data_IF_693451828000
#
_entry.id   IF_693451828000
#
_cell.length_a   1.000
_cell.length_b   1.000
_cell.length_c   1.000
_cell.angle_alpha   90.00
_cell.angle_beta   90.00
_cell.angle_gamma   90.00
#
_symmetry.space_group_name_H-M   'P 1'
#
loop_
_entity.id
_entity.type
_entity.pdbx_description
1 polymer ?
#
# COMPACT_ATOMS: atom_id res chain seq x y z
N UNK A 1 -12.87 5.62 -28.30
CA UNK A 1 -11.65 6.76 -28.19
C UNK A 1 -10.71 6.27 -26.50
N UNK A 2 -9.83 5.74 -26.45
CA UNK A 2 -9.21 5.22 -25.74
C UNK A 2 -7.59 4.92 -25.74
N UNK A 3 -7.13 5.98 -25.58
CA UNK A 3 -6.11 6.18 -24.64
C UNK A 3 -5.88 7.70 -24.19
N UNK A 4 -5.62 7.96 -23.00
CA UNK A 4 -5.39 9.25 -22.19
C UNK A 4 -3.82 9.67 -22.26
N UNK A 5 -2.73 8.57 -22.37
CA UNK A 5 -1.44 8.62 -22.29
C UNK A 5 -0.84 8.85 -24.03
N UNK A 6 0.21 9.21 -24.54
CA UNK A 6 0.49 9.02 -25.76
C UNK A 6 1.54 7.67 -25.44
N UNK A 7 2.14 7.33 -24.68
CA UNK A 7 3.30 6.35 -24.26
C UNK A 7 3.13 5.90 -22.73
N UNK A 8 3.09 4.47 -22.86
CA UNK A 8 2.95 4.16 -21.77
C UNK A 8 4.32 2.90 -21.46
N UNK A 9 5.23 3.37 -20.61
CA UNK A 9 6.38 2.59 -20.09
C UNK A 9 6.17 2.00 -19.13
N UNK A 10 6.66 0.65 -18.92
CA UNK A 10 6.16 -0.49 -17.91
C UNK A 10 7.92 -1.27 -17.48
N UNK A 11 7.99 -1.29 -16.31
CA UNK A 11 8.87 -2.24 -16.06
C UNK A 11 8.47 -2.58 -14.63
N UNK A 12 8.41 -4.01 -14.16
CA UNK A 12 8.08 -4.98 -13.40
C UNK A 12 9.17 -5.98 -12.72
N UNK A 13 9.27 -5.93 -11.67
CA UNK A 13 10.13 -6.98 -10.47
C UNK A 13 9.31 -7.78 -9.86
N UNK A 14 9.34 -9.03 -10.31
CA UNK A 14 8.55 -10.30 -9.88
C UNK A 14 9.60 -11.56 -9.18
N UNK A 15 9.16 -11.73 -7.51
CA UNK A 15 9.72 -12.87 -6.77
C UNK A 15 11.19 -12.54 -6.38
N UNK A 16 12.11 -13.05 -6.76
CA UNK A 16 13.61 -13.29 -6.75
C UNK A 16 14.13 -11.96 -7.40
N UNK A 17 13.48 -11.03 -8.18
CA UNK A 17 13.90 -9.81 -8.79
C UNK A 17 13.83 -8.62 -7.73
N UNK A 18 12.75 -9.11 -6.80
CA UNK A 18 12.60 -7.91 -5.72
C UNK A 18 13.11 -8.13 -4.97
N UNK A 19 14.21 -7.20 -5.56
CA UNK A 19 15.73 -6.62 -4.41
C UNK A 19 15.48 -5.59 -4.23
N UNK A 20 16.60 -4.95 -2.94
CA UNK A 20 16.89 -3.59 -2.76
C UNK A 20 17.78 -2.85 -3.84
N UNK A 21 18.27 -3.67 -4.32
CA UNK A 21 18.80 -2.96 -5.63
C UNK A 21 18.36 -2.68 -6.56
N UNK A 22 17.39 -3.70 -7.44
CA UNK A 22 16.57 -3.16 -8.25
C UNK A 22 14.77 -2.23 -7.76
N UNK A 23 14.82 -2.20 -6.42
CA UNK A 23 13.95 -1.36 -5.98
C UNK A 23 14.89 0.05 -6.98
N UNK A 24 15.82 0.38 -6.10
CA UNK A 24 16.33 1.39 -6.47
C UNK A 24 16.87 1.95 -7.90
N UNK A 25 17.26 0.45 -8.56
CA UNK A 25 17.36 0.91 -10.35
C UNK A 25 15.56 1.10 -10.90
N UNK A 26 14.61 0.92 -10.28
CA UNK A 26 13.14 1.39 -11.26
C UNK A 26 13.39 2.80 -11.59
N UNK A 27 14.00 3.28 -10.61
CA UNK A 27 14.59 4.66 -11.12
C UNK A 27 14.55 5.19 -12.32
N UNK A 28 15.26 4.72 -13.14
CA UNK A 28 15.83 4.31 -14.50
C UNK A 28 15.04 4.19 -15.35
N UNK A 29 13.63 4.09 -15.39
CA UNK A 29 12.26 3.70 -15.99
C UNK A 29 12.00 5.48 -16.30
N UNK A 30 12.43 6.69 -15.10
CA UNK A 30 11.37 7.45 -15.14
C UNK A 30 12.62 8.54 -15.93
N UNK A 31 13.61 8.44 -16.54
CA UNK A 31 14.54 9.18 -16.76
C UNK A 31 14.35 9.32 -18.12
N UNK A 32 14.22 10.60 -18.23
CA UNK A 32 13.46 11.59 -20.07
C UNK A 32 12.39 11.78 -19.33
N UNK A 33 11.36 11.30 -18.78
CA UNK A 33 9.98 11.71 -18.19
C UNK A 33 9.82 13.56 -18.13
N UNK A 34 8.76 14.21 -18.50
CA UNK A 34 8.07 15.15 -18.53
C UNK A 34 7.65 15.84 -17.24
N UNK A 35 7.51 16.68 -17.12
CA UNK A 35 6.73 17.33 -16.03
C UNK A 35 5.34 17.08 -15.69
N UNK A 36 4.53 16.79 -17.40
CA UNK A 36 3.24 16.15 -16.88
C UNK A 36 2.77 14.95 -17.28
N UNK A 37 3.91 14.00 -17.28
CA UNK A 37 4.15 12.82 -17.26
C UNK A 37 3.24 12.11 -15.56
N UNK A 38 2.75 11.35 -15.93
CA UNK A 38 1.77 10.57 -14.60
C UNK A 38 3.00 9.53 -13.91
N UNK A 39 3.41 9.09 -13.02
CA UNK A 39 3.78 8.11 -12.85
C UNK A 39 3.38 7.64 -11.57
N UNK A 40 3.29 6.12 -12.07
CA UNK A 40 2.68 5.61 -10.98
C UNK A 40 3.38 4.27 -10.17
N UNK A 41 4.06 4.21 -9.43
CA UNK A 41 4.95 2.85 -8.39
C UNK A 41 3.88 2.14 -8.12
N UNK A 42 3.92 0.73 -8.19
CA UNK A 42 3.20 -0.20 -7.08
C UNK A 42 4.33 -1.02 -6.72
N UNK A 43 3.64 -1.76 -5.15
CA UNK A 43 4.15 -2.03 -4.25
C UNK A 43 3.63 -3.07 -3.54
N UNK A 44 3.82 -4.30 -3.71
CA UNK A 44 2.94 -5.27 -3.45
C UNK A 44 3.88 -6.50 -2.78
N UNK A 45 3.43 -6.88 -1.80
CA UNK A 45 5.17 -8.26 -0.47
C UNK A 45 4.29 -7.75 1.15
N UNK A 46 5.17 -8.31 1.44
CA UNK A 46 5.13 -8.14 2.85
C UNK A 46 5.98 -7.33 3.66
N UNK A 47 5.50 -6.48 4.87
CA UNK A 47 5.61 -5.22 5.05
C UNK A 47 6.04 -5.53 6.76
N UNK A 48 6.76 -4.71 7.35
CA UNK A 48 6.32 -4.47 8.87
C UNK A 48 7.20 -3.96 9.62
N UNK A 49 7.52 -3.86 10.95
CA UNK A 49 8.20 -3.12 11.77
C UNK A 49 9.18 -4.31 12.62
N UNK A 50 10.50 -3.46 12.87
CA UNK A 50 11.48 -3.43 13.77
C UNK A 50 10.66 -3.81 14.87
N UNK A 51 11.65 -4.17 16.12
CA UNK A 51 11.17 -4.29 17.52
C UNK A 51 12.51 -3.28 18.26
N UNK A 52 12.82 -2.43 17.74
CA UNK A 52 13.71 -1.68 18.62
C UNK A 52 12.49 -0.66 19.35
N UNK A 53 13.14 0.70 19.82
CA UNK A 53 13.20 1.33 21.07
C UNK A 53 11.93 2.63 19.96
N UNK A 54 12.28 2.85 18.50
CA UNK A 54 11.62 3.61 17.49
C UNK A 54 11.43 2.63 16.24
N UNK A 55 10.08 2.05 16.41
CA UNK A 55 10.15 1.05 15.52
C UNK A 55 10.08 1.64 13.99
N UNK A 56 10.63 1.41 13.28
CA UNK A 56 10.73 1.75 11.30
C UNK A 56 9.99 0.26 10.95
N UNK A 57 9.41 0.91 9.70
CA UNK A 57 8.56 0.25 8.48
C UNK A 57 9.57 -0.29 7.72
N UNK A 58 10.11 -1.14 7.36
CA UNK A 58 10.65 -2.46 6.78
C UNK A 58 9.55 -3.03 5.60
N UNK A 59 10.10 -2.91 4.22
CA UNK A 59 9.50 -3.79 3.00
C UNK A 59 10.24 -5.03 2.95
N UNK A 60 10.00 -6.06 2.77
CA UNK A 60 10.56 -7.26 2.56
C UNK A 60 11.04 -7.67 1.36
N UNK A 61 11.93 -7.41 0.43
CA UNK A 61 12.70 -8.27 -0.18
C UNK A 61 12.76 -9.48 -0.22
N UNK A 62 12.69 -10.27 -1.33
CA UNK A 62 12.50 -11.83 -1.56
C UNK A 62 14.06 -12.49 -0.77
N UNK A 63 14.82 -11.73 -0.88
CA UNK A 63 15.89 -11.54 0.42
C UNK A 63 16.13 -11.80 1.73
N UNK A 64 15.04 -11.11 2.14
CA UNK A 64 15.01 -10.64 3.33
C UNK A 64 14.86 -11.59 4.44
N UNK A 65 15.30 -11.29 5.67
CA UNK A 65 15.28 -12.13 6.52
C UNK A 65 14.26 -11.14 7.56
N UNK A 66 13.11 -11.91 7.97
CA UNK A 66 12.30 -11.74 9.23
C UNK A 66 12.70 -11.48 10.23
N UNK A 67 14.07 -11.81 10.86
CA UNK A 67 14.19 -12.27 11.83
C UNK A 67 15.59 -10.84 12.11
N UNK A 68 16.33 -10.67 10.83
CA UNK A 68 17.42 -9.27 10.86
C UNK A 68 16.86 -8.44 9.68
N UNK A 69 15.50 -7.47 9.91
CA UNK A 69 14.58 -6.68 9.00
C UNK A 69 16.08 -5.65 8.78
N UNK A 70 16.46 -5.48 9.72
CA UNK A 70 17.63 -3.97 9.40
C UNK A 70 18.48 -3.81 8.71
N UNK A 71 19.22 -5.22 8.37
CA UNK A 71 20.31 -5.29 7.55
C UNK A 71 19.72 -5.79 5.80
N UNK A 72 18.67 -6.95 6.08
CA UNK A 72 18.12 -7.26 4.95
C UNK A 72 16.66 -6.54 4.53
N UNK A 73 15.41 -5.54 4.98
CA UNK A 73 14.78 -5.23 4.50
C UNK A 73 15.27 -4.09 4.21
N UNK A 74 14.49 -2.93 3.15
CA UNK A 74 13.90 -1.83 2.89
C UNK A 74 13.45 -1.11 3.83
N UNK A 75 13.87 -0.04 3.93
CA UNK A 75 12.88 1.44 4.81
C UNK A 75 12.58 1.87 3.37
N UNK A 76 11.73 2.39 4.40
CA UNK A 76 10.46 3.33 3.63
C UNK A 76 11.44 4.45 2.63
N UNK A 77 11.52 4.92 3.35
CA UNK A 77 12.56 6.41 2.72
C UNK A 77 12.96 5.56 1.14
N UNK A 78 13.55 4.63 1.70
CA UNK A 78 14.85 3.64 0.15
C UNK A 78 13.79 3.57 -1.45
N UNK A 79 12.95 3.28 -0.77
CA UNK A 79 11.41 3.17 -1.92
C UNK A 79 10.84 4.35 -2.24
N UNK A 80 10.36 5.62 -1.29
CA UNK A 80 9.91 6.93 -1.75
C UNK A 80 11.58 7.90 -2.48
N UNK A 81 12.78 7.35 -2.43
CA UNK A 81 13.86 8.19 -3.08
C UNK A 81 13.58 7.76 -4.85
N UNK A 82 12.72 6.69 -5.01
CA UNK A 82 12.20 6.14 -6.47
C UNK A 82 11.70 7.52 -6.96
N UNK A 83 11.26 8.02 -6.37
CA UNK A 83 9.37 9.34 -6.67
C UNK A 83 10.58 10.56 -6.53
N UNK A 84 11.94 10.68 -6.18
CA UNK A 84 12.24 12.21 -5.48
C UNK A 84 13.15 12.52 -6.58
N UNK A 85 13.32 13.81 -7.22
CA UNK A 85 14.35 14.39 -8.14
C UNK A 85 14.16 14.05 -9.46
N UNK A 86 12.85 13.76 -9.89
CA UNK A 86 12.74 13.53 -11.25
C UNK A 86 11.36 14.75 -11.10
N UNK A 87 11.30 15.47 -12.85
CA UNK A 87 10.59 15.92 -13.15
C UNK A 87 8.83 15.88 -13.13
N UNK A 88 8.24 14.45 -13.28
CA UNK A 88 6.58 14.40 -13.25
C UNK A 88 6.04 15.07 -11.97
N UNK A 89 4.95 15.64 -11.91
CA UNK A 89 4.27 16.51 -10.90
C UNK A 89 3.45 15.18 -10.01
N UNK A 90 2.62 14.53 -11.11
CA UNK A 90 1.59 13.34 -10.83
C UNK A 90 2.66 12.28 -10.35
N UNK A 91 2.22 12.19 -9.35
CA UNK A 91 2.82 10.74 -8.81
C UNK A 91 1.86 9.94 -8.07
N UNK A 92 1.25 8.87 -8.14
CA UNK A 92 0.70 7.82 -7.65
C UNK A 92 1.96 7.02 -6.88
N UNK A 93 1.72 6.33 -5.36
CA UNK A 93 2.02 5.49 -5.03
C UNK A 93 1.01 4.03 -4.31
N UNK A 94 1.27 3.30 -5.22
CA UNK A 94 0.39 1.79 -4.58
C UNK A 94 0.84 1.60 -3.91
N UNK A 95 0.35 1.19 -2.20
CA UNK A 95 1.22 0.29 -1.26
C UNK A 95 0.80 -0.36 -0.95
N UNK A 96 0.60 -1.82 -1.52
CA UNK A 96 -0.08 -3.59 -1.03
C UNK A 96 1.11 -4.06 -0.14
N UNK A 97 1.16 -3.88 1.30
CA UNK A 97 1.54 -4.07 2.02
C UNK A 97 1.07 -4.50 3.75
N UNK A 98 1.42 -5.12 4.48
CA UNK A 98 1.16 -4.85 5.82
C UNK A 98 1.64 -4.20 6.49
N UNK A 99 1.04 -3.05 7.25
CA UNK A 99 1.43 -2.05 8.03
C UNK A 99 1.79 -2.32 9.66
N UNK A 100 0.51 -3.41 9.57
CA UNK A 100 0.20 -4.13 11.39
C UNK A 100 1.33 -3.58 12.61
N UNK A 101 2.20 -2.92 12.54
CA UNK A 101 3.54 -2.73 13.39
C UNK A 101 2.33 -1.70 14.96
N UNK A 102 1.71 -1.36 14.65
CA UNK A 102 0.66 -0.57 16.05
C UNK A 102 -0.20 -1.85 16.73
N UNK A 103 -0.36 -2.72 15.91
CA UNK A 103 -1.29 -3.79 16.44
C UNK A 103 -1.06 -4.73 17.79
N UNK A 104 -1.13 -4.69 18.88
CA UNK A 104 -1.26 -5.26 20.21
C UNK A 104 -1.22 -6.77 19.45
N UNK A 105 -0.27 -7.93 20.25
CA UNK A 105 -0.36 -9.25 20.02
C UNK A 105 -1.62 -9.57 20.05
N UNK A 106 -2.75 -9.67 20.55
CA UNK A 106 -3.90 -9.97 20.99
C UNK A 106 -4.89 -9.47 19.90
N UNK A 107 -5.06 -8.30 19.22
CA UNK A 107 -5.61 -7.95 18.27
C UNK A 107 -5.23 -8.67 16.78
N UNK A 108 -3.50 -8.49 16.71
CA UNK A 108 -3.23 -9.01 15.73
C UNK A 108 -3.68 -10.81 15.85
N UNK A 109 -3.62 -11.50 16.62
CA UNK A 109 -3.79 -12.93 16.54
C UNK A 109 -5.46 -13.51 16.15
N UNK A 110 -6.36 -12.40 16.62
CA UNK A 110 -7.95 -12.50 16.28
C UNK A 110 -7.87 -12.00 15.34
N UNK A 111 -7.29 -11.02 14.76
CA UNK A 111 -7.55 -10.71 13.03
C UNK A 111 -6.86 -11.79 12.23
N UNK A 112 -5.71 -12.53 12.05
CA UNK A 112 -5.08 -13.70 11.38
C UNK A 112 -6.75 -14.39 11.61
N UNK A 113 -7.08 -15.18 12.80
CA UNK A 113 -8.09 -16.16 13.35
C UNK A 113 -9.38 -15.99 12.46
N UNK A 114 -9.99 -14.55 12.11
CA UNK A 114 -10.89 -14.24 11.46
C UNK A 114 -10.56 -14.45 9.74
N UNK A 115 -9.27 -13.42 9.34
CA UNK A 115 -8.85 -13.77 8.17
C UNK A 115 -8.58 -15.85 7.78
N UNK A 116 -8.08 -16.58 8.71
CA UNK A 116 -8.30 -17.77 7.97
C UNK A 116 -9.80 -18.46 8.24
N UNK A 117 -10.16 -18.00 9.08
CA UNK A 117 -11.90 -18.67 8.86
C UNK A 117 -12.35 -18.20 7.90
N UNK A 118 -11.97 -16.99 6.89
CA UNK A 118 -12.64 -16.75 5.62
C UNK A 118 -11.64 -17.07 4.48
N UNK A 119 -10.33 -17.64 4.45
CA UNK A 119 -9.91 -18.24 3.76
C UNK A 119 -8.18 -17.31 3.23
N UNK A 120 -8.37 -16.25 3.68
CA UNK A 120 -7.55 -15.18 3.40
C UNK A 120 -6.38 -15.73 4.17
N UNK A 121 -5.04 -14.94 3.20
CA UNK A 121 -3.95 -14.92 3.61
C UNK A 121 -3.24 -13.83 3.68
N UNK A 122 -2.59 -13.59 5.67
CA UNK A 122 -2.47 -12.17 6.01
C UNK A 122 -0.89 -11.72 5.07
N UNK A 123 -0.88 -10.63 4.51
CA UNK A 123 0.63 -9.88 3.87
C UNK A 123 1.62 -9.72 4.85
N UNK A 124 1.71 -10.46 5.72
CA UNK A 124 2.92 -9.72 6.95
C UNK A 124 3.81 -11.00 7.18
N UNK A 125 4.89 -10.91 7.71
CA UNK A 125 5.80 -11.84 8.44
C UNK A 125 5.88 -11.84 9.73
N UNK A 126 4.90 -11.43 10.53
CA UNK A 126 5.01 -11.42 11.76
C UNK A 126 4.18 -12.57 12.18
N UNK A 127 4.78 -13.51 13.31
CA UNK A 127 3.88 -14.43 13.89
C UNK A 127 2.84 -13.93 15.20
N UNK A 128 1.81 -14.62 15.05
CA UNK A 128 1.11 -14.77 16.65
C UNK A 128 1.45 -14.57 17.69
N UNK A 129 1.91 -13.60 18.54
CA UNK A 129 2.57 -14.02 20.19
C UNK A 129 1.82 -14.71 20.38
N UNK A 130 2.13 -15.36 21.79
CA UNK A 130 1.99 -16.20 22.60
C UNK A 130 0.52 -15.65 23.40
N UNK A 131 -0.83 -15.61 23.35
CA UNK A 131 -1.54 -15.20 24.12
C UNK A 131 -1.30 -15.17 25.56
N UNK A 132 -1.43 -13.78 26.43
CA UNK A 132 -1.15 -13.89 27.66
C UNK A 132 -2.67 -13.88 28.38
N UNK A 133 -2.73 -14.34 29.28
CA UNK A 133 -4.33 -14.86 30.23
C UNK A 133 -5.06 -13.65 30.20
N UNK A 134 -6.08 -13.82 29.83
CA UNK A 134 -7.24 -13.01 29.79
C UNK A 134 -7.14 -11.76 30.81
N UNK A 135 -7.15 -10.60 30.66
CA UNK A 135 -7.51 -9.81 31.05
C UNK A 135 -8.27 -8.93 30.31
N UNK A 136 -9.42 -8.81 30.43
CA UNK A 136 -10.69 -7.94 29.73
C UNK A 136 -10.01 -6.18 29.95
N UNK A 137 -9.10 -5.67 29.10
CA UNK A 137 -8.67 -4.83 28.68
C UNK A 137 -9.21 -3.72 27.60
N UNK A 138 -10.14 -2.71 27.85
CA UNK A 138 -10.83 -2.00 27.06
C UNK A 138 -10.02 -1.57 26.02
N UNK A 139 -10.24 -1.78 24.66
CA UNK A 139 -9.94 -0.93 23.79
C UNK A 139 -9.68 0.78 24.01
N UNK A 140 -8.63 0.58 23.86
CA UNK A 140 -7.86 2.32 23.86
C UNK A 140 -8.19 2.88 22.65
N UNK A 141 -9.19 3.10 22.08
CA UNK A 141 -9.41 3.77 21.37
C UNK A 141 -8.91 4.85 21.12
N UNK A 142 -8.17 5.79 21.80
CA UNK A 142 -7.20 7.07 21.85
C UNK A 142 -5.92 7.01 21.26
N UNK A 143 -5.28 5.72 21.27
CA UNK A 143 -4.19 5.47 20.27
C UNK A 143 -4.01 5.11 18.73
N UNK A 144 -5.19 4.83 18.07
CA UNK A 144 -5.36 4.43 16.68
C UNK A 144 -5.73 5.45 15.57
N UNK A 145 -5.52 6.57 16.06
CA UNK A 145 -5.56 8.10 15.25
C UNK A 145 -4.48 8.60 14.79
N UNK A 146 -3.47 8.49 16.17
CA UNK A 146 -2.76 9.29 16.01
C UNK A 146 -1.18 9.22 15.47
N UNK A 147 -1.36 9.99 14.34
CA UNK A 147 -0.26 10.12 13.43
C UNK A 147 0.67 8.48 12.82
N UNK A 148 0.47 7.66 11.71
CA UNK A 148 1.96 7.12 11.18
C UNK A 148 3.13 7.77 11.46
N UNK A 149 3.66 7.21 12.31
CA UNK A 149 5.10 7.58 12.66
C UNK A 149 5.74 7.25 11.77
N UNK A 150 5.73 6.40 10.49
CA UNK A 150 5.96 6.34 9.22
C UNK A 150 6.80 7.58 8.20
N UNK A 151 5.68 8.45 8.53
CA UNK A 151 5.78 9.37 7.70
C UNK A 151 5.78 10.73 7.90
N UNK A 152 6.41 11.13 9.44
CA UNK A 152 6.01 12.20 10.19
C UNK A 152 7.57 13.47 9.79
N UNK A 153 8.04 12.86 9.12
CA UNK A 153 9.22 13.24 8.17
C UNK A 153 8.47 14.77 7.15
N UNK A 154 8.24 15.36 7.78
CA UNK A 154 7.88 16.86 6.30
C UNK A 154 8.91 17.20 5.74
N UNK A 155 10.09 17.62 5.64
CA UNK A 155 11.20 17.76 4.35
C UNK A 155 11.35 16.51 3.51
N UNK A 156 11.41 15.44 3.71
CA UNK A 156 11.25 14.72 2.84
C UNK A 156 10.14 14.02 1.63
N UNK A 157 9.12 15.05 1.50
CA UNK A 157 8.02 14.68 0.63
C UNK A 157 8.24 14.18 -0.62
N UNK A 158 8.09 13.10 -1.89
CA UNK A 158 8.67 13.31 -2.96
C UNK A 158 7.40 13.70 -3.81
N UNK A 159 6.02 14.69 -2.99
CA UNK A 159 5.27 15.02 -3.47
C UNK A 159 4.11 14.22 -3.78
N UNK A 160 4.25 12.73 -3.66
CA UNK A 160 3.46 11.59 -4.35
C UNK A 160 2.17 11.47 -3.25
N UNK A 161 1.03 11.11 -3.88
CA UNK A 161 0.04 10.60 -3.09
C UNK A 161 -0.39 8.96 -2.41
N UNK A 162 -0.09 8.75 -1.79
CA UNK A 162 0.46 7.42 -1.19
C UNK A 162 -0.75 6.48 -0.69
N UNK A 163 -1.84 5.72 -1.80
CA UNK A 163 -2.33 4.94 -1.78
C UNK A 163 -1.89 3.39 -0.79
N UNK A 164 -2.35 3.52 0.52
CA UNK A 164 -2.08 1.71 0.96
C UNK A 164 -3.32 0.90 1.56
N UNK A 165 -2.87 -0.30 1.24
CA UNK A 165 -4.08 -1.04 1.37
C UNK A 165 -4.67 -1.25 2.53
N UNK A 166 -4.41 -1.00 3.82
CA UNK A 166 -4.61 -0.56 4.73
C UNK A 166 -4.65 0.23 5.95
N UNK A 167 -5.23 0.40 7.29
CA UNK A 167 -5.15 1.15 7.84
C UNK A 167 -3.75 0.83 8.87
N UNK A 168 -3.10 1.67 9.06
CA UNK A 168 -1.35 0.97 10.14
C UNK A 168 -2.21 0.35 11.36
N UNK A 169 -2.99 -0.13 11.54
CA UNK A 169 -3.69 -0.61 12.79
C UNK A 169 -4.71 -1.71 12.29
N UNK A 170 -4.32 -1.93 10.39
CA UNK A 170 -4.71 -3.36 10.19
C UNK A 170 -3.93 -4.06 9.16
N UNK A 171 -4.47 -5.19 8.76
CA UNK A 171 -3.70 -6.26 8.36
C UNK A 171 -4.29 -5.82 6.61
N UNK A 172 -3.40 -6.31 5.44
CA UNK A 172 -3.48 -6.46 4.22
C UNK A 172 -3.71 -7.90 3.80
N UNK A 173 -4.98 -8.41 3.04
CA UNK A 173 -5.16 -9.84 2.73
C UNK A 173 -4.86 -10.15 1.45
N UNK A 174 -4.96 -11.75 1.01
CA UNK A 174 -4.77 -11.94 -0.44
C UNK A 174 -5.54 -12.97 -0.26
N UNK A 175 -5.95 -13.53 -1.65
CA UNK A 175 -7.11 -14.79 -1.14
C UNK A 175 -6.73 -15.80 -2.52
N UNK A 176 -6.73 -16.86 -2.46
CA UNK A 176 -6.13 -17.56 -3.44
C UNK A 176 -7.10 -17.95 -4.53
N UNK A 177 -8.36 -17.72 -4.36
CA UNK A 177 -9.74 -17.90 -5.07
C UNK A 177 -9.64 -16.43 -6.27
N UNK A 178 -9.00 -15.34 -5.34
CA UNK A 178 -9.37 -14.28 -6.32
C UNK A 178 -7.56 -14.04 -7.14
N UNK A 179 -6.52 -14.68 -6.67
CA UNK A 179 -5.43 -15.14 -7.05
C UNK A 179 -4.53 -13.44 -6.95
N UNK A 180 -5.04 -12.84 -6.34
CA UNK A 180 -4.38 -11.51 -6.10
C UNK A 180 -4.97 -11.02 -4.63
N UNK A 181 -4.35 -9.73 -4.17
CA UNK A 181 -4.85 -9.21 -2.66
C UNK A 181 -5.76 -8.14 -3.13
N UNK A 182 -6.65 -7.75 -2.27
CA UNK A 182 -7.94 -7.62 -2.29
C UNK A 182 -7.64 -5.80 -3.02
N UNK A 183 -6.48 -5.47 -2.30
CA UNK A 183 -6.57 -3.85 -2.71
C UNK A 183 -6.01 -3.99 -4.11
N UNK A 184 -5.04 -4.98 -4.43
CA UNK A 184 -4.57 -4.70 -6.02
C UNK A 184 -5.65 -4.90 -7.09
N UNK A 185 -6.61 -5.95 -6.73
CA UNK A 185 -8.16 -6.45 -7.29
C UNK A 185 -8.72 -5.44 -7.64
N UNK A 186 -9.03 -4.29 -6.72
CA UNK A 186 -10.17 -3.44 -6.23
C UNK A 186 -9.24 -1.99 -7.07
N UNK A 187 -8.49 -2.09 -6.93
CA UNK A 187 -7.38 -0.77 -7.79
C UNK A 187 -7.78 -1.33 -9.58
N UNK A 188 -7.53 -2.68 -10.05
CA UNK A 188 -7.67 -2.84 -11.28
C UNK A 188 -9.37 -3.01 -11.41
N UNK A 189 -10.58 -3.34 -10.52
CA UNK A 189 -11.62 -3.14 -10.71
C UNK A 189 -12.25 -1.69 -10.82
N UNK A 190 -11.39 -0.92 -10.52
CA UNK A 190 -11.99 0.78 -10.16
C UNK A 190 -11.53 1.29 -11.55
N UNK A 191 -10.79 0.68 -12.20
CA UNK A 191 -10.61 1.31 -13.58
C UNK A 191 -11.20 0.77 -14.80
N UNK A 192 -11.88 -0.09 -14.48
CA UNK A 192 -12.82 -0.57 -15.77
C UNK A 192 -14.33 -0.44 -15.81
N UNK A 193 -14.63 -0.44 -14.21
CA UNK A 193 -15.95 -0.10 -13.43
C UNK A 193 -16.59 0.96 -13.72
N UNK A 194 -17.53 1.26 -14.52
CA UNK A 194 -18.15 2.75 -14.90
C UNK A 194 -19.03 3.39 -13.18
N UNK A 195 -18.60 2.33 -12.52
CA UNK A 195 -19.94 2.79 -10.81
C UNK A 195 -18.34 3.53 -10.31
N UNK A 196 -17.39 3.52 -10.84
CA UNK A 196 -15.77 4.51 -9.88
C UNK A 196 -15.92 5.61 -10.39
N UNK A 197 -16.37 6.19 -11.68
CA UNK A 197 -16.66 7.34 -12.46
C UNK A 197 -17.78 7.75 -11.62
N UNK A 198 -17.91 8.15 -10.86
CA UNK A 198 -19.02 8.82 -10.30
C UNK A 198 -19.25 10.86 -10.61
N UNK A 199 -18.66 10.72 -11.38
CA UNK A 199 -18.86 12.48 -12.24
C UNK A 199 -19.03 12.17 -13.62
N UNK A 200 -19.20 11.25 -14.30
CA UNK A 200 -19.23 10.25 -15.63
C UNK A 200 -18.19 11.08 -16.75
N UNK A 201 -17.31 11.93 -16.11
CA UNK A 201 -16.34 12.36 -16.79
C UNK A 201 -15.03 11.28 -17.92
N UNK A 202 -14.89 10.08 -17.68
CA UNK A 202 -14.55 9.18 -18.01
C UNK A 202 -12.94 8.69 -17.37
N UNK A 203 -13.15 9.50 -16.65
CA UNK A 203 -11.75 9.25 -15.63
C UNK A 203 -12.07 9.15 -14.50
N UNK A 204 -10.75 8.27 -13.37
CA UNK A 204 -11.23 8.19 -12.18
C UNK A 204 -10.24 8.92 -11.73
N UNK A 205 -10.22 9.90 -10.78
CA UNK A 205 -9.96 10.74 -9.54
C UNK A 205 -9.43 9.80 -8.47
N UNK A 206 -8.41 10.79 -7.98
CA UNK A 206 -8.06 10.15 -6.75
C UNK A 206 -8.72 9.88 -5.83
N UNK A 207 -10.28 10.45 -5.41
CA UNK A 207 -10.82 10.66 -4.84
C UNK A 207 -12.34 9.53 -4.96
N UNK A 208 -12.06 9.46 -5.96
CA UNK A 208 -13.00 8.17 -6.49
C UNK A 208 -12.37 6.85 -6.48
N UNK A 209 -11.50 6.82 -6.81
CA UNK A 209 -10.43 5.95 -6.43
C UNK A 209 -10.55 5.07 -5.37
N UNK A 210 -10.03 5.82 -4.78
CA UNK A 210 -10.34 5.48 -2.84
C UNK A 210 -11.59 5.69 -2.13
N UNK A 211 -12.30 6.05 -2.91
CA UNK A 211 -13.86 5.92 -2.38
C UNK A 211 -14.56 4.66 -2.50
N UNK A 212 -14.29 4.16 -4.31
CA UNK A 212 -14.28 2.80 -4.50
C UNK A 212 -13.54 1.28 -4.01
N UNK A 213 -12.04 1.52 -3.93
CA UNK A 213 -11.85 0.71 -3.36
C UNK A 213 -11.83 0.57 -2.19
N UNK A 214 -11.82 1.61 -1.59
CA UNK A 214 -12.61 1.47 0.00
C UNK A 214 -13.34 0.61 0.41
N UNK A 215 -14.62 0.94 -0.19
CA UNK A 215 -15.92 0.40 -0.43
C UNK A 215 -15.77 -0.87 -0.40
N UNK A 216 -15.42 -1.30 -1.56
CA UNK A 216 -14.99 -2.84 -2.30
C UNK A 216 -14.03 -3.56 -1.27
N UNK A 217 -12.90 -3.26 -1.08
CA UNK A 217 -12.30 -3.57 -0.26
C UNK A 217 -12.94 -4.42 1.52
N UNK A 218 -13.67 -2.90 1.89
CA UNK A 218 -13.98 -3.68 3.17
C UNK A 218 -15.06 -4.22 2.92
N UNK A 219 -15.89 -4.03 1.82
CA UNK A 219 -17.44 -5.06 1.72
C UNK A 219 -16.70 -6.29 1.60
N UNK A 220 -15.39 -6.95 1.21
CA UNK A 220 -15.34 -8.24 0.45
C UNK A 220 -14.10 -8.95 1.78
N UNK A 221 -13.80 -8.55 2.17
CA UNK A 221 -13.08 -8.22 3.79
C UNK A 221 -13.81 -8.62 4.74
N UNK A 222 -15.36 -8.03 4.90
CA UNK A 222 -15.99 -7.87 5.86
C UNK A 222 -15.33 -7.01 7.12
N UNK A 223 -14.57 -5.61 6.61
CA UNK A 223 -14.46 -5.24 7.49
C UNK A 223 -12.55 -4.90 8.02
N UNK A 224 -11.98 -6.27 7.77
CA UNK A 224 -10.94 -6.35 7.92
C UNK A 224 -10.00 -5.56 7.40
N UNK A 225 -10.08 -5.04 6.62
CA UNK A 225 -8.88 -4.04 5.59
C UNK A 225 -9.67 -2.90 4.82
N UNK A 226 -8.62 -1.72 5.20
CA UNK A 226 -9.84 -0.25 4.98
C UNK A 226 -8.64 0.53 4.08
N UNK A 227 -8.60 0.25 2.72
CA UNK A 227 -7.46 0.88 2.28
C UNK A 227 -7.69 2.42 2.13
N UNK A 228 -6.40 3.35 2.71
CA UNK A 228 -6.27 4.72 2.67
C UNK A 228 -5.20 5.41 1.88
N UNK A 229 -5.73 6.69 2.11
CA UNK A 229 -4.45 8.01 1.69
C UNK A 229 -4.03 8.49 2.90
N UNK A 230 -2.42 8.03 2.78
CA UNK A 230 -1.76 8.50 3.83
C UNK A 230 -0.74 9.61 3.92
N UNK A 231 -0.17 9.94 2.74
CA UNK A 231 0.31 10.92 2.28
C UNK A 231 -0.96 10.94 0.84
N UNK A 232 -1.80 12.38 1.67
CA UNK A 232 -2.10 13.06 -0.08
C UNK A 232 -1.13 14.39 -0.61
N UNK A 233 -1.77 15.10 -1.48
CA UNK A 233 -1.14 16.13 -2.40
C UNK A 233 -2.13 16.85 -2.98
N UNK A 234 -3.21 17.49 -2.30
CA UNK A 234 -3.77 18.21 -2.97
C UNK A 234 -3.65 19.34 -3.64
N UNK A 235 -2.28 19.84 -3.84
CA UNK A 235 -1.97 20.63 -5.21
C UNK A 235 -1.52 19.66 -6.20
N UNK A 236 -2.36 18.77 -6.69
CA UNK A 236 -1.93 17.70 -7.78
C UNK A 236 -3.13 16.90 -8.00
N UNK A 237 -3.77 17.48 -9.51
CA UNK A 237 -4.81 16.16 -10.13
C UNK A 237 -4.13 15.35 -10.70
N UNK A 238 -4.36 13.95 -9.65
CA UNK A 238 -4.08 13.22 -10.62
C UNK A 238 -5.59 12.09 -11.11
N UNK A 239 -5.53 12.02 -12.29
CA UNK A 239 -6.77 11.20 -13.15
C UNK A 239 -6.31 9.95 -14.26
N UNK A 240 -6.78 9.06 -13.57
CA UNK A 240 -6.64 7.68 -14.37
C UNK A 240 -7.73 7.76 -15.36
N UNK A 241 -7.15 7.20 -16.55
CA UNK A 241 -8.34 6.65 -17.66
C UNK A 241 -9.54 5.63 -17.27
N UNK A 242 -10.55 5.82 -17.04
CA UNK A 242 -11.40 4.79 -17.24
C UNK A 242 -11.24 3.67 -18.39
N UNK A 243 -11.11 2.34 -18.60
CA UNK A 243 -10.41 1.67 -19.59
C UNK A 243 -11.77 0.59 -19.83
N UNK A 244 -11.87 0.83 -21.28
CA UNK A 244 -13.07 0.05 -21.52
C UNK A 244 -12.75 -1.45 -21.83
N UNK A 245 -13.54 -2.22 -21.71
CA UNK A 245 -12.89 -3.76 -22.04
C UNK A 245 -13.60 -3.71 -23.44
#
# INVERSE_FOLDING_TARGET
>A
MGASYEKIFTRTFLNSEVTAENIKKAKDLLKGSKVDDTVILSLAGHGGYDKGTDPKYYYLPHDADPDDLTKTGVVFEDIEEVLTDIKPRKKLFLLDTCESGELEDEVYAQYLALAKERGFKARTFRKPGKARGTGANKWRSFLLEKDRFIYNNLARRSGAVIFSSSLGSEISYESSLIKNGFFSREIINALTDKDADKDSNGKISINELKAYVRAAVSKDTGGLQNPTIDRDNLSQNIELPLVSN
#
